data_IF_993741243970
#
_entry.id   IF_993741243970
#
_cell.length_a   1.000
_cell.length_b   1.000
_cell.length_c   1.000
_cell.angle_alpha   90.00
_cell.angle_beta   90.00
_cell.angle_gamma   90.00
#
_symmetry.space_group_name_H-M   'P 1'
#
loop_
_entity.id
_entity.type
_entity.pdbx_description
1 polymer ?
#
# COMPACT_ATOMS: atom_id res chain seq x y z
N UNK A 1 6.99 -2.64 11.41
CA UNK A 1 6.78 -2.19 10.81
C UNK A 1 8.27 -1.29 10.04
N UNK A 2 8.66 -2.63 9.39
CA UNK A 2 9.91 -2.92 8.54
C UNK A 2 9.43 -2.03 6.85
N UNK A 3 8.33 -2.60 6.68
CA UNK A 3 8.15 -2.03 5.59
C UNK A 3 8.07 -1.11 4.87
N UNK A 4 7.40 0.20 5.37
CA UNK A 4 7.68 1.66 5.01
C UNK A 4 9.45 1.99 5.02
N UNK A 5 9.79 1.41 5.79
CA UNK A 5 11.30 2.18 6.25
C UNK A 5 12.46 1.48 4.75
N UNK A 6 11.50 0.00 4.26
CA UNK A 6 12.48 -0.41 3.10
C UNK A 6 11.95 0.22 2.38
N UNK A 7 10.67 1.04 1.88
CA UNK A 7 10.02 1.22 0.51
C UNK A 7 10.97 2.45 0.44
N UNK A 8 11.56 3.34 1.13
CA UNK A 8 12.31 4.42 1.53
C UNK A 8 13.48 4.93 0.73
N UNK A 9 14.21 3.28 0.46
CA UNK A 9 15.30 2.76 -0.69
C UNK A 9 15.39 2.38 -1.46
N UNK A 10 14.02 2.82 -2.18
CA UNK A 10 13.83 2.08 -3.71
C UNK A 10 13.08 3.81 -4.44
N UNK A 11 12.53 4.68 -3.19
CA UNK A 11 12.34 5.76 -3.87
C UNK A 11 13.14 6.80 -4.93
N UNK A 12 14.32 6.51 -4.71
CA UNK A 12 15.49 6.92 -5.36
C UNK A 12 15.70 6.61 -6.84
N UNK A 13 15.53 5.06 -6.55
CA UNK A 13 15.76 4.52 -7.48
C UNK A 13 14.48 4.48 -8.66
N UNK A 14 13.48 4.38 -8.14
CA UNK A 14 12.11 4.59 -8.62
C UNK A 14 12.31 6.00 -9.18
N UNK A 15 12.92 7.17 -9.17
CA UNK A 15 12.46 8.68 -9.42
C UNK A 15 13.66 8.39 -10.43
N UNK A 16 14.88 7.77 -10.85
CA UNK A 16 15.85 7.90 -11.47
C UNK A 16 15.22 7.04 -13.16
N UNK A 17 14.45 6.66 -13.07
CA UNK A 17 13.72 5.87 -13.94
C UNK A 17 12.04 6.34 -14.34
N UNK A 18 12.08 7.55 -13.68
CA UNK A 18 10.81 8.33 -14.08
C UNK A 18 9.88 7.88 -13.21
N UNK A 19 9.69 6.83 -12.50
CA UNK A 19 8.38 6.09 -11.53
C UNK A 19 8.14 7.24 -10.31
N UNK A 20 7.17 7.09 -9.47
CA UNK A 20 6.79 7.17 -8.32
C UNK A 20 6.44 6.32 -7.58
N UNK A 21 6.36 6.55 -6.17
CA UNK A 21 6.10 5.90 -4.98
C UNK A 21 4.83 6.69 -4.73
N UNK A 22 3.67 5.74 -4.14
CA UNK A 22 2.83 6.17 -3.26
C UNK A 22 2.29 5.17 -2.79
N UNK A 23 1.58 5.22 -1.26
CA UNK A 23 0.89 4.06 -0.61
C UNK A 23 -0.59 4.73 -0.30
N UNK A 24 -1.30 4.34 -0.09
CA UNK A 24 -2.40 4.00 0.01
C UNK A 24 -3.15 3.47 0.82
N UNK A 25 -3.88 4.00 2.00
CA UNK A 25 -4.24 2.93 2.84
C UNK A 25 -5.54 3.90 3.98
N UNK A 26 -6.32 2.87 4.47
CA UNK A 26 -7.41 3.82 4.76
C UNK A 26 -7.37 4.73 6.27
N UNK A 27 -6.19 4.54 6.73
CA UNK A 27 -5.55 5.47 7.58
C UNK A 27 -6.10 6.71 7.71
N UNK A 28 -6.27 7.39 8.66
CA UNK A 28 -6.67 9.03 8.65
C UNK A 28 -5.63 9.67 8.75
N UNK A 29 -6.03 10.77 7.92
CA UNK A 29 -4.76 11.73 8.29
C UNK A 29 -3.72 12.15 8.59
N UNK A 30 -4.53 12.38 10.20
CA UNK A 30 -3.48 13.02 11.21
C UNK A 30 -2.51 12.00 11.42
N UNK A 31 -2.91 10.12 11.83
CA UNK A 31 -1.82 8.62 12.05
C UNK A 31 -1.04 8.89 10.87
N UNK A 32 -1.66 9.25 9.55
CA UNK A 32 -0.49 9.09 8.54
C UNK A 32 0.82 10.48 8.34
N UNK A 33 0.23 11.40 8.76
CA UNK A 33 1.15 12.63 8.61
C UNK A 33 2.55 12.26 9.87
N UNK A 34 1.82 11.89 11.33
CA UNK A 34 2.64 11.41 12.51
C UNK A 34 3.94 10.57 11.85
N UNK A 35 2.92 9.11 11.08
CA UNK A 35 4.00 8.43 11.06
C UNK A 35 5.08 8.76 9.26
N UNK A 36 4.55 9.52 8.77
CA UNK A 36 5.75 10.32 8.16
C UNK A 36 6.92 10.96 8.65
N UNK A 37 6.47 12.08 9.52
CA UNK A 37 7.12 12.78 10.29
C UNK A 37 7.92 11.40 10.83
N UNK A 38 7.94 10.83 11.77
CA UNK A 38 8.68 9.73 13.12
C UNK A 38 9.06 9.39 12.10
N UNK A 39 8.65 8.92 10.70
CA UNK A 39 9.95 7.49 10.24
C UNK A 39 10.87 7.81 9.35
N UNK A 40 10.41 9.85 8.79
CA UNK A 40 10.97 10.09 7.73
C UNK A 40 11.05 9.76 6.45
N UNK A 41 9.51 9.15 6.39
CA UNK A 41 9.09 8.82 4.74
C UNK A 41 9.32 9.81 3.82
N UNK A 42 9.96 9.31 2.43
CA UNK A 42 10.26 9.82 1.59
C UNK A 42 9.31 10.06 0.52
N UNK A 43 8.09 9.49 0.66
CA UNK A 43 6.97 9.35 -0.28
C UNK A 43 5.74 9.33 0.19
N UNK A 44 4.73 10.03 -0.73
CA UNK A 44 3.20 10.40 -0.59
C UNK A 44 2.76 9.03 0.30
N UNK A 45 1.76 9.17 1.07
CA UNK A 45 0.53 8.86 1.65
C UNK A 45 -0.55 9.53 1.64
N UNK A 46 -0.94 8.72 0.64
CA UNK A 46 -2.39 8.31 0.24
C UNK A 46 -3.55 8.26 1.50
N UNK A 47 -4.78 8.96 1.62
CA UNK A 47 -6.16 8.26 2.28
C UNK A 47 -7.39 8.05 1.25
N UNK A 48 -7.49 6.16 1.34
CA UNK A 48 -8.82 5.69 0.86
C UNK A 48 -9.75 5.55 2.29
N UNK A 49 -10.88 6.67 1.91
CA UNK A 49 -11.15 6.67 3.31
C UNK A 49 -12.54 5.60 3.00
N UNK A 50 -12.77 4.99 4.33
CA UNK A 50 -14.00 3.38 4.25
C UNK A 50 -13.19 2.48 2.99
N UNK A 51 -11.77 2.54 2.42
CA UNK A 51 -11.44 1.48 1.47
C UNK A 51 -12.43 1.73 0.21
N UNK A 52 -12.87 2.54 0.15
CA UNK A 52 -13.60 2.87 -0.85
C UNK A 52 -12.99 2.10 -2.84
N UNK A 53 -11.29 2.84 -2.86
CA UNK A 53 -10.95 2.60 -3.87
C UNK A 53 -10.31 1.11 -4.09
N UNK A 54 -10.08 0.99 -2.59
CA UNK A 54 -9.54 -0.78 -2.58
C UNK A 54 -11.06 -1.50 -2.65
N UNK A 55 -11.70 -1.05 -2.82
CA UNK A 55 -13.73 -1.98 -2.74
C UNK A 55 -13.83 -2.10 -4.42
N UNK A 56 -13.48 -1.21 -5.19
CA UNK A 56 -13.56 -0.70 -6.58
C UNK A 56 -12.53 -1.97 -6.95
N UNK A 57 -11.37 -2.38 -6.75
CA UNK A 57 -10.24 -2.95 -7.07
C UNK A 57 -11.24 -5.19 -6.41
N UNK A 58 -12.11 -4.75 -5.99
CA UNK A 58 -12.07 -5.69 -5.15
C UNK A 58 -11.07 -6.43 -3.92
N UNK A 59 -10.22 -5.67 -3.71
CA UNK A 59 -9.26 -5.53 -2.48
C UNK A 59 -9.56 -5.67 -1.14
N UNK A 60 -10.87 -5.02 -0.81
CA UNK A 60 -11.66 -4.53 0.49
C UNK A 60 -11.80 -5.85 1.11
N UNK A 61 -11.49 -6.28 2.34
CA UNK A 61 -12.39 -7.40 3.23
C UNK A 61 -12.85 -7.12 4.46
N UNK A 62 -13.95 -7.91 5.44
CA UNK A 62 -13.77 -8.17 6.43
C UNK A 62 -13.01 -8.55 7.05
N UNK A 63 -12.81 -8.17 8.66
CA UNK A 63 -11.91 -8.96 9.53
C UNK A 63 -13.08 -10.16 10.23
N UNK A 64 -12.53 -11.31 10.21
CA UNK A 64 -13.37 -12.53 10.82
C UNK A 64 -13.53 -11.74 12.59
N UNK A 65 -14.88 -12.24 13.15
CA UNK A 65 -14.86 -11.58 14.56
C UNK A 65 -13.58 -12.29 15.75
N UNK A 66 -12.68 -13.38 15.12
CA UNK A 66 -12.06 -13.57 15.81
C UNK A 66 -10.38 -12.75 15.82
N UNK A 67 -10.68 -12.49 14.49
CA UNK A 67 -9.19 -11.43 14.00
C UNK A 67 -9.33 -9.98 15.49
N UNK A 68 -10.64 -10.10 14.88
CA UNK A 68 -11.57 -8.56 15.70
C UNK A 68 -10.91 -8.39 17.24
N UNK A 69 -11.49 -9.88 17.77
CA UNK A 69 -10.79 -9.86 19.09
C UNK A 69 -9.57 -10.42 19.41
N UNK A 70 -8.51 -10.71 18.79
CA UNK A 70 -7.15 -10.53 18.86
C UNK A 70 -6.85 -8.85 18.66
N UNK A 71 -6.99 -8.46 17.93
CA UNK A 71 -6.42 -7.25 17.73
C UNK A 71 -6.95 -6.44 18.98
N UNK A 72 -8.39 -6.20 18.90
CA UNK A 72 -8.75 -5.10 20.60
C UNK A 72 -7.91 -5.84 21.69
N UNK A 73 -7.92 -7.24 21.76
CA UNK A 73 -6.93 -7.39 22.95
C UNK A 73 -5.42 -7.01 23.16
N UNK A 74 -4.97 -7.39 21.93
CA UNK A 74 -3.67 -6.32 21.34
C UNK A 74 -3.16 -5.09 21.77
N UNK A 75 -4.71 -4.45 22.41
CA UNK A 75 -4.58 -3.15 21.76
C UNK A 75 -4.26 -2.07 20.69
N UNK A 76 -4.81 -3.16 19.25
CA UNK A 76 -4.55 -2.71 18.24
C UNK A 76 -6.33 -1.58 17.46
N UNK A 77 -6.36 -0.42 17.75
CA UNK A 77 -7.97 0.30 18.00
C UNK A 77 -8.26 0.70 15.81
N UNK A 78 -8.32 -0.66 15.43
CA UNK A 78 -8.45 -0.48 13.42
C UNK A 78 -9.43 0.86 13.81
N UNK A 79 -10.67 0.47 14.22
CA UNK A 79 -11.85 2.00 14.06
C UNK A 79 -11.04 3.43 14.50
N UNK A 80 -10.76 3.40 15.46
CA UNK A 80 -9.60 4.53 15.52
C UNK A 80 -8.80 4.91 14.68
N UNK A 81 -8.05 4.22 14.20
CA UNK A 81 -7.15 4.36 13.10
C UNK A 81 -7.47 4.77 11.77
N UNK A 82 -8.83 4.07 11.64
CA UNK A 82 -9.15 4.08 9.99
C UNK A 82 -10.38 5.16 9.74
N UNK A 83 -11.16 5.82 11.22
CA UNK A 83 -12.24 6.50 11.67
C UNK A 83 -13.43 5.79 11.28
N UNK A 84 -13.33 4.38 11.14
CA UNK A 84 -14.96 4.21 11.12
C UNK A 84 -14.94 2.56 11.39
N UNK A 85 -16.19 2.11 12.19
CA UNK A 85 -16.06 1.09 12.85
C UNK A 85 -16.74 -0.43 11.77
N UNK A 86 -16.09 -0.21 10.09
CA UNK A 86 -16.63 -1.29 9.59
C UNK A 86 -15.64 -2.66 9.66
N UNK A 87 -14.27 -2.59 10.36
CA UNK A 87 -13.47 -3.72 10.60
C UNK A 87 -13.14 -4.11 9.10
N UNK A 88 -12.82 -3.14 8.26
CA UNK A 88 -12.55 -3.11 6.86
C UNK A 88 -10.35 -3.14 6.85
N UNK A 89 -10.22 -3.96 5.63
CA UNK A 89 -9.30 -3.68 5.36
C UNK A 89 -8.49 -4.07 3.80
N UNK A 90 -7.51 -3.35 3.23
CA UNK A 90 -7.82 -3.42 2.20
C UNK A 90 -6.22 -5.19 2.06
N UNK A 91 -6.77 -5.72 1.34
CA UNK A 91 -5.66 -6.98 0.70
C UNK A 91 -4.33 -5.95 0.54
N UNK A 92 -2.90 -6.49 1.22
CA UNK A 92 -2.21 -5.96 1.18
C UNK A 92 -1.69 -6.11 -0.13
N UNK A 93 -0.73 -5.14 -1.04
CA UNK A 93 -0.31 -5.20 -2.70
C UNK A 93 0.40 -3.97 -3.05
N UNK A 94 0.65 -4.27 -4.28
CA UNK A 94 1.57 -3.08 -5.12
C UNK A 94 0.80 -3.23 -6.48
N UNK A 95 0.79 -1.65 -7.53
CA UNK A 95 -0.11 -2.06 -8.61
C UNK A 95 1.44 -0.99 -8.97
N UNK A 96 1.39 -1.53 -10.48
CA UNK A 96 2.34 -0.97 -11.00
C UNK A 96 1.35 -0.22 -12.20
N UNK A 97 1.66 1.24 -12.49
CA UNK A 97 0.12 1.70 -13.14
C UNK A 97 1.25 3.02 -14.11
N UNK A 98 0.68 2.65 -15.72
CA UNK A 98 1.61 3.54 -16.51
C UNK A 98 0.95 4.79 -16.76
N UNK A 99 1.43 5.75 -17.72
CA UNK A 99 1.07 7.10 -17.73
C UNK A 99 -0.75 7.33 -18.27
N UNK A 100 -1.32 6.34 -18.61
CA UNK A 100 -2.26 5.89 -19.63
C UNK A 100 -2.91 5.52 -18.19
N UNK A 101 -2.84 5.21 -17.18
CA UNK A 101 -3.69 4.96 -15.74
C UNK A 101 -3.96 3.38 -16.04
N UNK A 102 -2.77 2.74 -17.21
CA UNK A 102 -3.36 1.23 -17.07
C UNK A 102 -2.30 0.17 -16.00
N UNK A 103 -3.29 -0.44 -15.36
CA UNK A 103 -2.18 -1.34 -14.54
C UNK A 103 -1.82 -2.34 -15.54
N UNK A 104 -0.48 -2.47 -15.59
CA UNK A 104 1.07 -2.97 -15.89
C UNK A 104 1.30 -4.21 -15.24
N UNK A 105 1.23 -4.39 -13.89
CA UNK A 105 1.61 -5.44 -12.69
C UNK A 105 1.10 -5.48 -11.72
N UNK A 106 0.73 -6.74 -11.15
CA UNK A 106 0.13 -6.55 -9.56
C UNK A 106 0.32 -7.69 -8.82
N UNK A 107 0.80 -7.24 -7.63
CA UNK A 107 1.42 -8.54 -6.49
C UNK A 107 -0.10 -8.01 -5.42
N UNK A 108 -0.71 -8.69 -5.31
CA UNK A 108 -1.85 -9.20 -3.91
C UNK A 108 -1.58 -10.46 -3.25
N UNK A 109 -1.20 -10.42 -2.03
CA UNK A 109 -1.50 -11.24 -1.07
C UNK A 109 -2.22 -11.32 -0.01
N UNK A 110 -3.34 -12.05 0.61
CA UNK A 110 -3.92 -12.11 1.69
C UNK A 110 -3.20 -12.42 2.70
N UNK A 111 -1.96 -13.02 2.32
CA UNK A 111 -1.23 -13.33 3.78
C UNK A 111 0.11 -12.15 3.50
N UNK A 112 -0.08 -11.38 4.49
CA UNK A 112 0.57 -9.76 4.49
C UNK A 112 2.38 -10.44 4.38
N UNK A 113 2.61 -11.83 4.93
CA UNK A 113 3.57 -11.68 5.61
C UNK A 113 4.48 -12.86 3.99
N UNK A 114 3.62 -13.06 3.25
CA UNK A 114 4.32 -13.24 1.93
C UNK A 114 3.94 -11.41 1.39
N UNK A 115 5.53 -10.67 1.24
CA UNK A 115 5.56 -9.37 0.00
C UNK A 115 6.50 -9.30 -0.55
N UNK A 116 6.97 -9.10 -1.70
CA UNK A 116 7.88 -9.21 -2.76
C UNK A 116 8.94 -8.11 -2.07
N UNK A 117 10.01 -8.07 -2.14
CA UNK A 117 10.92 -7.10 -2.00
C UNK A 117 10.97 -5.83 -2.35
N UNK A 118 11.38 -4.83 -2.10
CA UNK A 118 11.16 -3.45 -2.11
C UNK A 118 11.94 -3.37 -3.63
N UNK A 119 13.25 -4.06 -3.61
CA UNK A 119 13.67 -4.22 -5.03
C UNK A 119 12.88 -4.39 -6.55
N UNK A 120 12.16 -5.38 -5.80
CA UNK A 120 11.32 -6.81 -6.87
C UNK A 120 10.85 -5.03 -7.97
N UNK A 121 10.23 -4.35 -7.03
CA UNK A 121 9.36 -3.24 -7.74
C UNK A 121 10.27 -2.58 -8.89
N UNK A 122 11.40 -1.86 -8.36
CA UNK A 122 12.11 -1.36 -9.34
C UNK A 122 12.75 -2.01 -10.60
N UNK A 123 12.92 -3.78 -10.62
CA UNK A 123 12.94 -4.44 -11.76
C UNK A 123 11.87 -4.69 -12.47
N UNK A 124 10.96 -4.64 -12.23
CA UNK A 124 9.35 -4.57 -12.56
C UNK A 124 9.63 -3.32 -13.61
N UNK A 125 9.40 -2.30 -12.78
CA UNK A 125 9.04 -0.76 -13.29
C UNK A 125 10.22 -0.75 -14.77
N UNK A 126 11.76 -1.08 -14.47
CA UNK A 126 12.84 -1.38 -15.83
C UNK A 126 12.21 -2.08 -16.53
N UNK A 127 12.03 -3.73 -16.51
CA UNK A 127 10.77 -4.46 -17.24
C UNK A 127 10.03 -3.58 -18.26
N UNK A 128 9.20 -2.70 -17.29
CA UNK A 128 8.38 -2.50 -18.31
C UNK A 128 8.75 -1.44 -19.28
N UNK A 129 9.44 -0.52 -18.68
CA UNK A 129 10.47 0.82 -19.41
C UNK A 129 10.75 -0.19 -21.03
N UNK A 130 11.69 -0.94 -21.00
CA UNK A 130 12.11 -1.80 -21.89
C UNK A 130 11.19 -2.17 -22.90
N UNK A 131 9.96 -2.13 -22.77
CA UNK A 131 9.09 -3.55 -23.30
C UNK A 131 8.72 -1.94 -24.23
N UNK A 132 8.71 -2.30 -25.82
CA UNK A 132 7.59 -1.72 -26.38
C UNK A 132 6.09 -1.66 -26.07
N UNK A 133 5.86 -0.81 -25.70
CA UNK A 133 4.06 -0.56 -25.66
C UNK A 133 3.64 -1.55 -26.60
N UNK A 134 3.03 -2.65 -26.63
CA UNK A 134 2.34 -3.40 -27.43
C UNK A 134 1.15 -3.15 -26.96
N UNK A 135 0.15 -2.33 -27.52
CA UNK A 135 -1.49 -2.16 -27.16
C UNK A 135 -2.02 -3.62 -27.08
#
# INVERSE_FOLDING_TARGET
MIELDALCNIVKPLENIGATLVTITPQQGAFSKRLIEERNLNFDMLSDTDNDYAEKLGLKFALPPKIIEIYSANAIDIPGANGNDSWTLPVPGRLVVDQQGIVRSTSFDPDYTHRPEPEATVEVVEGLLNRPLTA
#
